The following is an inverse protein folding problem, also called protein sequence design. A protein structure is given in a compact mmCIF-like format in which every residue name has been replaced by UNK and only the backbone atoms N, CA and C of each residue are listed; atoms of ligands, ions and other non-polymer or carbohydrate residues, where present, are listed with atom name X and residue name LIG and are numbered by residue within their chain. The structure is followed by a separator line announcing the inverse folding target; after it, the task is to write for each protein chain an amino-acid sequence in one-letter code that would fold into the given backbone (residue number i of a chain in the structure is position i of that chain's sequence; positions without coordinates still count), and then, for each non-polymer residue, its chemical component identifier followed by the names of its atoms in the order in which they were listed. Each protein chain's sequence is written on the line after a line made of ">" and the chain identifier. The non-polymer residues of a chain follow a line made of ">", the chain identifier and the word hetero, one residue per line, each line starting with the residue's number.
data_IF_393026304772
#
_entry.id   IF_393026304772
#
_cell.length_a   1.000
_cell.length_b   1.000
_cell.length_c   1.000
_cell.angle_alpha   90.00
_cell.angle_beta   90.00
_cell.angle_gamma   90.00
#
_symmetry.space_group_name_H-M   'P 1'
#
loop_
_entity.id
_entity.type
_entity.pdbx_description
1 polymer ?
#
# COMPACT_ATOMS: atom_id res chain seq x y z
N UNK A 1 -71.04 -32.75 15.95
CA UNK A 1 -70.37 -33.08 15.06
C UNK A 1 -70.37 -32.34 13.58
N UNK A 2 -69.97 -31.16 13.79
CA UNK A 2 -69.23 -29.85 12.99
C UNK A 2 -67.88 -29.93 12.40
N UNK A 3 -68.24 -30.60 10.91
CA UNK A 3 -66.20 -31.10 10.00
C UNK A 3 -65.74 -30.26 10.10
N UNK A 4 -64.00 -30.47 10.43
CA UNK A 4 -62.98 -29.85 10.24
C UNK A 4 -62.66 -29.51 8.64
N UNK A 5 -62.73 -28.40 8.20
CA UNK A 5 -61.94 -28.15 7.11
C UNK A 5 -60.89 -28.01 6.73
N UNK A 6 -59.89 -29.24 6.06
CA UNK A 6 -58.42 -28.69 5.94
C UNK A 6 -58.01 -27.33 5.34
N UNK A 7 -57.23 -26.41 6.19
CA UNK A 7 -56.59 -25.48 5.70
C UNK A 7 -55.64 -26.15 4.66
N UNK A 8 -55.76 -25.00 3.47
CA UNK A 8 -54.93 -24.64 2.69
C UNK A 8 -53.41 -24.81 2.71
N UNK A 9 -51.88 -25.35 2.56
CA UNK A 9 -50.83 -25.23 2.23
C UNK A 9 -50.50 -23.92 2.55
N UNK A 10 -49.70 -22.96 3.32
CA UNK A 10 -49.27 -21.74 2.98
C UNK A 10 -47.71 -21.70 2.31
N UNK A 11 -48.38 -21.31 1.13
CA UNK A 11 -47.61 -20.74 0.21
C UNK A 11 -46.07 -20.22 0.75
N UNK A 12 -44.62 -21.19 0.73
CA UNK A 12 -43.88 -20.34 1.26
C UNK A 12 -43.21 -19.24 -0.17
N UNK A 13 -43.31 -17.81 0.60
CA UNK A 13 -43.15 -16.43 -0.11
C UNK A 13 -41.34 -16.92 -0.35
N UNK A 14 -40.84 -16.91 -1.38
CA UNK A 14 -39.67 -16.59 -1.37
C UNK A 14 -39.36 -14.84 -1.42
N UNK A 15 -38.26 -14.60 -0.59
CA UNK A 15 -38.05 -13.34 -1.22
C UNK A 15 -37.55 -12.47 -2.01
N UNK A 16 -38.04 -11.68 -3.06
CA UNK A 16 -37.59 -11.34 -4.39
C UNK A 16 -36.12 -10.89 -4.88
N UNK A 17 -35.74 -10.96 -5.69
CA UNK A 17 -33.99 -11.39 -5.57
C UNK A 17 -33.87 -9.85 -5.33
N UNK A 18 -32.77 -9.44 -5.12
CA UNK A 18 -31.94 -8.42 -4.74
C UNK A 18 -31.69 -7.51 -6.18
N UNK A 19 -32.32 -6.10 -6.30
CA UNK A 19 -32.33 -5.29 -7.05
C UNK A 19 -30.68 -5.80 -7.93
N UNK A 20 -30.79 -5.52 -9.53
CA UNK A 20 -29.53 -5.42 -9.93
C UNK A 20 -29.18 -4.33 -10.02
N UNK A 21 -28.34 -4.43 -9.44
CA UNK A 21 -26.82 -3.22 -9.21
C UNK A 21 -26.98 -2.99 -10.06
N UNK A 22 -26.71 -1.36 -11.01
CA UNK A 22 -25.75 -0.72 -12.32
C UNK A 22 -24.85 -1.37 -12.49
N UNK A 23 -23.88 -1.88 -13.41
CA UNK A 23 -22.87 -2.12 -13.58
C UNK A 23 -21.84 -1.19 -13.44
N UNK A 24 -20.99 -1.50 -12.67
CA UNK A 24 -19.74 -0.28 -12.22
C UNK A 24 -19.02 -0.09 -13.15
N UNK A 25 -18.86 1.22 -13.52
CA UNK A 25 -18.49 1.86 -14.88
C UNK A 25 -17.37 0.91 -15.70
N UNK A 26 -17.50 0.34 -16.41
CA UNK A 26 -15.97 -1.11 -16.77
C UNK A 26 -15.26 -0.07 -17.14
N UNK A 27 -13.87 -0.43 -16.49
CA UNK A 27 -12.64 -0.44 -16.29
C UNK A 27 -12.12 0.32 -17.84
N UNK A 28 -11.65 0.90 -18.24
CA UNK A 28 -11.17 1.19 -19.76
C UNK A 28 -10.36 0.49 -19.81
N UNK A 29 -9.51 -0.41 -19.33
CA UNK A 29 -8.63 -1.64 -19.84
C UNK A 29 -9.66 -2.96 -20.30
N UNK A 30 -10.65 -2.70 -20.01
CA UNK A 30 -11.74 -4.53 -20.12
C UNK A 30 -11.97 -4.89 -21.91
N UNK A 31 -11.70 -4.11 -22.65
CA UNK A 31 -11.50 -4.45 -24.55
C UNK A 31 -9.84 -4.39 -24.49
N UNK A 32 -9.21 -5.33 -24.66
CA UNK A 32 -8.13 -5.64 -25.83
C UNK A 32 -8.91 -6.74 -26.97
N UNK A 33 -8.61 -6.00 -28.17
CA UNK A 33 -8.44 -6.45 -28.95
C UNK A 33 -7.63 -7.47 -29.18
N UNK A 34 -8.70 -8.58 -29.79
CA UNK A 34 -7.64 -10.02 -29.99
C UNK A 34 -6.85 -9.73 -30.94
N UNK A 35 -5.67 -9.75 -30.37
CA UNK A 35 -4.61 -9.57 -31.09
C UNK A 35 -3.28 -9.99 -29.81
N UNK A 36 -2.77 -10.71 -30.04
CA UNK A 36 -1.92 -11.71 -29.14
C UNK A 36 -0.62 -11.02 -28.56
N UNK A 37 -0.60 -10.01 -28.80
CA UNK A 37 0.59 -8.78 -27.80
C UNK A 37 0.25 -7.59 -27.07
N UNK A 38 0.62 -8.26 -25.68
CA UNK A 38 0.08 -7.07 -24.40
C UNK A 38 0.99 -5.74 -25.19
N UNK A 39 0.59 -4.84 -24.70
CA UNK A 39 1.03 -3.75 -24.91
C UNK A 39 2.89 -2.93 -24.18
N UNK A 40 3.62 -2.71 -24.69
CA UNK A 40 4.66 -2.38 -23.58
C UNK A 40 4.37 -1.75 -22.48
N UNK A 41 3.36 -0.79 -22.57
CA UNK A 41 3.27 0.08 -21.03
C UNK A 41 2.58 -0.53 -20.71
N UNK A 42 1.53 -1.76 -20.49
CA UNK A 42 1.01 -2.74 -19.73
C UNK A 42 2.08 -3.32 -18.79
N UNK A 43 3.14 -4.10 -20.21
CA UNK A 43 4.54 -4.57 -19.35
C UNK A 43 5.19 -3.38 -18.62
N UNK A 44 5.50 -2.57 -18.62
CA UNK A 44 6.31 -1.40 -18.29
C UNK A 44 5.20 -1.08 -16.55
N UNK A 45 3.96 -1.28 -16.38
CA UNK A 45 3.27 -0.43 -14.91
C UNK A 45 3.44 -2.42 -14.17
N UNK A 46 3.10 -3.38 -15.09
CA UNK A 46 3.49 -4.63 -14.34
C UNK A 46 4.85 -5.42 -13.69
N UNK A 47 5.71 -4.70 -14.61
CA UNK A 47 7.30 -4.63 -13.82
C UNK A 47 7.23 -3.11 -12.99
N UNK A 48 6.57 -2.23 -12.80
CA UNK A 48 6.86 -1.27 -11.83
C UNK A 48 5.92 -1.87 -10.64
N UNK A 49 4.95 -2.92 -10.55
CA UNK A 49 4.39 -3.31 -8.95
C UNK A 49 4.83 -4.18 -9.08
N UNK A 50 5.63 -4.83 -9.32
CA UNK A 50 6.55 -6.09 -9.21
C UNK A 50 7.85 -5.54 -8.74
N UNK A 51 8.39 -4.32 -8.95
CA UNK A 51 9.70 -3.05 -8.47
C UNK A 51 9.21 -2.76 -7.36
N UNK A 52 8.22 -2.39 -7.17
CA UNK A 52 7.48 -1.96 -6.03
C UNK A 52 7.53 -2.79 -4.58
N UNK A 53 6.60 -3.97 -5.05
CA UNK A 53 6.38 -4.78 -4.06
C UNK A 53 7.43 -5.61 -3.74
N UNK A 54 8.48 -5.84 -4.36
CA UNK A 54 9.73 -6.50 -3.69
C UNK A 54 10.41 -5.57 -2.94
N UNK A 55 10.82 -4.09 -3.53
CA UNK A 55 10.96 -3.10 -2.74
C UNK A 55 10.56 -2.66 -1.28
N UNK A 56 8.89 -2.80 -1.30
CA UNK A 56 8.35 -2.81 -0.04
C UNK A 56 9.13 -4.24 1.20
N UNK A 57 9.39 -5.52 0.59
CA UNK A 57 9.48 -6.44 1.51
C UNK A 57 10.36 -6.02 1.79
N UNK A 58 11.56 -5.49 0.88
CA UNK A 58 13.71 -5.40 1.58
C UNK A 58 13.53 -4.06 2.44
N UNK A 59 12.50 -2.79 2.67
CA UNK A 59 12.48 -2.07 2.99
C UNK A 59 11.76 -2.83 4.24
N UNK A 60 10.92 -3.40 4.71
CA UNK A 60 9.97 -3.60 5.33
C UNK A 60 11.02 -4.88 6.28
N UNK A 61 11.45 -5.93 5.53
CA UNK A 61 13.02 -6.46 6.30
C UNK A 61 14.22 -5.72 6.82
N UNK A 62 14.54 -4.66 6.14
CA UNK A 62 15.59 -3.25 7.06
C UNK A 62 14.66 -3.10 8.38
N UNK A 63 13.34 -2.59 8.27
CA UNK A 63 12.85 -1.76 9.15
C UNK A 63 12.70 -2.86 10.65
N UNK A 64 12.29 -3.79 10.11
CA UNK A 64 12.04 -5.18 11.39
C UNK A 64 13.45 -5.37 11.92
N UNK A 65 15.00 -5.03 11.19
CA UNK A 65 16.26 -5.53 12.04
C UNK A 65 16.60 -3.90 12.83
N UNK A 66 16.22 -2.89 12.11
CA UNK A 66 16.21 -1.78 12.86
C UNK A 66 15.64 -1.85 14.19
N UNK A 67 14.21 -1.58 13.98
CA UNK A 67 13.12 -2.27 15.19
C UNK A 67 14.16 -2.66 16.65
N UNK A 68 13.90 -4.02 15.33
CA UNK A 68 14.67 -5.11 16.97
C UNK A 68 16.34 -4.41 17.63
N UNK A 69 16.76 -3.96 16.63
CA UNK A 69 18.27 -4.02 17.23
C UNK A 69 18.49 -2.65 18.27
N UNK A 70 17.19 -1.66 17.75
CA UNK A 70 16.83 -0.33 18.75
C UNK A 70 15.67 -0.55 20.05
N UNK A 71 15.00 -1.67 19.89
CA UNK A 71 14.07 -2.12 20.85
C UNK A 71 14.63 -1.86 22.78
N UNK A 72 13.82 -1.03 22.94
CA UNK A 72 13.74 -0.87 24.37
C UNK A 72 14.98 0.54 24.97
N UNK A 73 15.45 0.73 23.43
CA UNK A 73 16.54 2.03 23.89
C UNK A 73 15.52 3.36 23.37
N UNK A 74 16.48 4.33 24.03
CA UNK A 74 15.28 6.19 24.17
C UNK A 74 15.19 6.11 22.24
N UNK A 75 16.18 5.62 21.16
CA UNK A 75 15.74 5.89 20.16
C UNK A 75 14.85 4.57 19.35
N UNK A 76 14.45 3.29 20.32
CA UNK A 76 13.61 2.91 19.89
C UNK A 76 12.38 3.10 18.49
N UNK A 77 12.72 2.07 17.58
CA UNK A 77 11.77 2.24 16.27
C UNK A 77 10.33 1.80 16.58
N UNK A 78 9.12 2.07 15.97
CA UNK A 78 7.94 1.83 16.14
C UNK A 78 7.36 0.87 15.34
N UNK A 79 6.51 0.70 15.34
CA UNK A 79 6.11 -0.83 14.13
C UNK A 79 5.89 -0.10 12.96
N UNK A 80 5.62 1.16 12.30
CA UNK A 80 4.86 1.42 11.48
C UNK A 80 6.22 2.47 10.46
N UNK A 81 6.14 2.23 9.33
CA UNK A 81 6.88 3.28 8.43
C UNK A 81 5.94 3.28 6.98
N UNK A 82 6.28 4.79 6.29
CA UNK A 82 5.64 5.16 5.28
C UNK A 82 6.59 5.26 4.11
N UNK A 83 6.76 4.65 2.73
CA UNK A 83 7.37 5.12 1.72
C UNK A 83 6.69 5.84 0.70
N UNK A 84 7.72 6.42 -0.10
CA UNK A 84 7.27 7.67 -1.15
C UNK A 84 7.93 6.72 -2.42
N UNK A 85 7.10 6.71 -3.60
CA UNK A 85 7.94 5.94 -5.01
C UNK A 85 8.00 7.04 -5.71
N UNK A 86 9.33 6.84 -6.37
CA UNK A 86 9.49 7.75 -7.46
C UNK A 86 10.08 7.13 -8.59
N UNK A 87 9.51 7.24 -9.77
CA UNK A 87 10.35 6.55 -11.05
C UNK A 87 11.08 8.08 -11.79
N UNK A 88 12.79 7.64 -12.09
CA UNK A 88 13.25 8.27 -13.29
C UNK A 88 13.54 7.79 -14.51
N UNK A 89 13.99 8.50 -15.43
CA UNK A 89 14.13 7.92 -17.27
C UNK A 89 15.50 7.41 -17.17
N UNK A 90 15.21 6.10 -17.45
CA UNK A 90 16.76 5.37 -17.56
C UNK A 90 16.65 4.37 -18.55
N UNK A 91 17.14 4.87 -19.75
CA UNK A 91 16.89 4.31 -20.80
C UNK A 91 18.56 2.88 -20.92
N UNK A 92 19.15 2.48 -20.17
CA UNK A 92 19.45 1.65 -19.52
C UNK A 92 18.97 -0.06 -18.90
N UNK A 93 18.07 0.78 -18.48
CA UNK A 93 17.34 -0.33 -17.45
C UNK A 93 16.11 -0.90 -18.09
N UNK A 94 15.76 -2.21 -18.05
CA UNK A 94 14.54 -2.98 -19.26
C UNK A 94 13.29 -2.43 -19.45
N UNK A 95 12.92 -1.41 -18.90
CA UNK A 95 11.51 -1.01 -18.96
C UNK A 95 11.49 0.85 -18.79
N UNK A 96 13.53 0.88 -19.56
CA UNK A 96 13.41 2.93 -19.31
C UNK A 96 13.33 3.48 -18.34
N UNK A 97 13.34 3.19 -16.65
CA UNK A 97 13.10 3.53 -16.30
C UNK A 97 13.89 3.29 -14.77
N UNK A 98 13.81 4.04 -13.58
CA UNK A 98 14.61 3.30 -12.88
C UNK A 98 13.68 3.75 -11.25
N UNK A 99 13.08 2.88 -10.61
CA UNK A 99 12.51 2.79 -9.21
C UNK A 99 13.55 3.89 -8.08
N UNK A 100 13.06 5.14 -7.45
CA UNK A 100 13.67 5.53 -6.73
C UNK A 100 12.31 5.55 -5.08
N UNK A 101 13.10 5.25 -3.84
CA UNK A 101 12.63 4.96 -2.89
C UNK A 101 12.84 5.96 -1.87
N UNK A 102 12.03 7.13 -0.84
CA UNK A 102 12.43 7.40 0.43
C UNK A 102 11.19 7.15 0.95
N UNK A 103 11.63 7.43 2.90
CA UNK A 103 11.39 6.56 3.14
C UNK A 103 11.43 7.23 5.03
N UNK A 104 10.16 7.16 5.52
CA UNK A 104 9.75 7.73 6.93
C UNK A 104 9.75 6.74 8.40
N UNK A 105 10.77 6.12 9.07
CA UNK A 105 10.20 5.64 10.65
C UNK A 105 10.17 6.53 11.31
N UNK A 106 9.44 6.00 12.18
CA UNK A 106 9.28 7.01 13.63
C UNK A 106 9.68 6.17 14.69
N UNK A 107 10.13 7.04 15.64
CA UNK A 107 10.59 6.55 17.14
C UNK A 107 9.08 5.98 17.71
N UNK A 108 9.35 4.80 18.50
CA UNK A 108 8.42 4.22 19.73
C UNK A 108 7.83 5.45 20.45
N UNK A 109 6.38 5.20 19.87
CA UNK A 109 5.78 6.34 20.60
C UNK A 109 4.28 5.66 20.84
N UNK A 110 3.00 6.20 21.48
CA UNK A 110 2.03 5.86 21.67
C UNK A 110 1.27 6.09 20.23
N UNK A 111 1.72 7.31 19.83
CA UNK A 111 1.30 7.78 18.56
C UNK A 111 1.74 7.26 17.60
N UNK A 112 2.38 6.33 17.45
CA UNK A 112 3.47 5.48 16.24
C UNK A 112 3.11 4.32 16.03
N UNK A 113 1.71 4.09 17.31
CA UNK A 113 1.09 2.44 17.63
C UNK A 113 0.37 2.44 16.48
N UNK A 114 -0.68 3.67 16.68
CA UNK A 114 -1.64 3.42 15.13
C UNK A 114 -1.44 3.79 13.70
N UNK A 115 -1.59 2.84 12.91
CA UNK A 115 -1.02 3.25 11.64
C UNK A 115 -2.08 4.44 11.12
N UNK A 116 -3.64 4.22 11.03
CA UNK A 116 -4.24 4.98 10.32
C UNK A 116 -4.70 5.86 10.93
N UNK A 117 -4.30 6.37 12.26
CA UNK A 117 -4.05 7.58 12.45
C UNK A 117 -2.53 8.30 12.34
N UNK A 118 -1.58 7.80 12.11
CA UNK A 118 -0.66 8.74 12.10
C UNK A 118 -0.58 8.37 10.20
N UNK A 119 -1.04 7.69 9.61
CA UNK A 119 -1.61 8.07 7.87
C UNK A 119 -2.25 9.26 7.72
N UNK A 120 -3.40 9.80 8.70
CA UNK A 120 -4.58 10.61 8.58
C UNK A 120 -3.43 12.04 9.05
N UNK A 121 -2.81 11.74 9.89
CA UNK A 121 -1.50 13.15 10.69
C UNK A 121 -1.07 13.37 9.19
N UNK A 122 -0.06 12.48 8.85
CA UNK A 122 0.83 12.41 7.40
C UNK A 122 -0.32 13.39 6.18
N UNK A 123 -1.10 13.43 5.78
CA UNK A 123 -2.06 13.77 5.04
C UNK A 123 -2.62 15.50 5.28
N UNK A 124 -2.14 15.40 6.78
CA UNK A 124 -2.68 16.70 6.97
C UNK A 124 -1.54 17.66 7.06
N UNK A 125 -0.72 16.79 7.37
CA UNK A 125 0.77 17.94 7.16
C UNK A 125 1.43 17.63 5.86
N UNK A 126 0.79 17.03 5.03
CA UNK A 126 1.37 17.17 3.33
C UNK A 126 0.08 18.49 3.01
N UNK A 127 -1.19 18.70 3.49
CA UNK A 127 -1.99 19.22 3.15
C UNK A 127 -1.39 21.19 3.34
N UNK A 128 -0.96 21.04 5.06
CA UNK A 128 -0.34 21.98 4.93
C UNK A 128 0.91 22.63 4.79
N UNK A 129 1.64 21.80 4.37
CA UNK A 129 2.64 22.28 3.87
C UNK A 129 3.01 22.93 2.67
N UNK A 130 1.94 22.05 1.24
CA UNK A 130 0.99 22.56 0.54
C UNK A 130 0.77 23.69 0.23
N UNK A 131 0.06 23.86 1.87
CA UNK A 131 -0.70 25.51 1.42
C UNK A 131 0.26 26.46 2.01
N UNK A 132 1.31 25.46 2.74
CA UNK A 132 2.48 27.00 3.33
C UNK A 132 3.50 27.11 1.89
N UNK A 133 3.56 26.68 1.19
CA UNK A 133 4.18 26.49 0.31
C UNK A 133 3.79 27.33 -0.93
N UNK A 134 2.22 26.97 -1.40
CA UNK A 134 1.35 28.23 -1.81
C UNK A 134 1.20 29.68 -1.53
N UNK A 135 1.27 29.57 -0.35
CA UNK A 135 1.30 31.26 0.58
C UNK A 135 3.26 31.84 0.60
N UNK A 136 3.50 31.42 -0.15
CA UNK A 136 4.96 31.75 -0.41
C UNK A 136 5.30 31.94 -1.70
N UNK A 137 4.56 31.25 -2.36
CA UNK A 137 4.19 30.95 -4.04
C UNK A 137 5.77 29.81 -4.18
N UNK A 138 6.14 29.76 -3.15
CA UNK A 138 7.15 28.28 -3.54
C UNK A 138 6.59 26.58 -3.65
N UNK A 139 6.88 25.73 -4.56
CA UNK A 139 6.62 24.23 -4.42
C UNK A 139 7.11 23.78 -3.54
N UNK A 140 6.36 23.24 -2.59
CA UNK A 140 6.83 22.07 -1.42
C UNK A 140 6.98 21.08 -1.98
N UNK A 141 8.13 20.26 -1.85
CA UNK A 141 7.93 19.02 -2.00
C UNK A 141 8.51 17.47 -0.97
N UNK A 142 8.03 16.72 -0.72
CA UNK A 142 8.19 15.64 0.65
C UNK A 142 9.23 15.43 0.90
N UNK A 143 10.66 15.15 0.25
CA UNK A 143 11.61 14.99 0.14
C UNK A 143 12.76 16.16 0.72
N UNK A 144 11.31 17.59 0.51
CA UNK A 144 12.38 18.80 0.56
C UNK A 144 12.73 18.92 1.94
N UNK A 145 13.73 20.19 2.16
CA UNK A 145 14.11 20.57 3.81
C UNK A 145 13.12 21.04 4.26
N UNK A 146 11.89 21.54 3.23
CA UNK A 146 11.25 22.57 4.36
C UNK A 146 9.70 21.66 4.61
N UNK A 147 10.00 21.00 6.47
CA UNK A 147 8.86 20.17 6.08
C UNK A 147 9.22 18.87 5.48
N UNK A 148 9.92 17.79 5.50
CA UNK A 148 10.47 16.69 4.94
C UNK A 148 9.19 16.22 5.61
N UNK A 149 8.27 14.95 4.27
CA UNK A 149 7.93 13.87 4.82
C UNK A 149 8.47 12.46 5.45
N UNK A 150 9.82 12.59 4.77
CA UNK A 150 10.77 11.46 4.76
C UNK A 150 11.77 11.61 5.86
N UNK A 151 12.77 10.79 6.59
CA UNK A 151 14.02 10.45 7.14
C UNK A 151 14.75 9.80 6.82
N UNK A 152 14.96 9.23 5.47
CA UNK A 152 15.60 7.96 4.99
C UNK A 152 15.62 7.83 3.37
N UNK A 153 16.21 6.77 2.76
CA UNK A 153 16.39 6.21 1.56
C UNK A 153 16.62 7.20 0.52
N UNK A 154 16.27 7.50 -0.89
CA UNK A 154 16.47 8.01 -1.65
C UNK A 154 15.88 9.51 -1.39
N UNK A 155 17.20 10.55 -0.51
CA UNK A 155 16.40 11.51 -0.87
C UNK A 155 17.06 12.83 -1.62
N UNK A 156 17.44 12.36 -2.66
CA UNK A 156 18.35 13.10 -3.63
C UNK A 156 17.58 12.64 -4.93
N UNK A 157 16.65 13.08 -5.74
CA UNK A 157 16.22 12.36 -6.78
C UNK A 157 16.62 13.19 -8.17
N UNK A 158 16.68 12.38 -9.39
CA UNK A 158 17.09 12.86 -10.79
C UNK A 158 16.44 14.17 -10.73
N UNK A 159 16.53 14.49 -11.71
CA UNK A 159 15.49 16.04 -12.44
C UNK A 159 14.40 14.76 -13.38
N UNK A 160 13.24 15.48 -13.40
CA UNK A 160 12.16 15.36 -13.86
C UNK A 160 11.98 13.73 -13.04
N UNK A 161 12.15 13.21 -12.08
CA UNK A 161 11.09 12.06 -11.30
C UNK A 161 9.78 12.56 -11.00
N UNK A 162 9.23 11.32 -11.03
CA UNK A 162 7.85 11.35 -11.24
C UNK A 162 7.37 10.84 -9.91
N UNK A 163 6.11 10.93 -9.27
CA UNK A 163 5.55 10.33 -8.11
C UNK A 163 5.01 9.18 -8.53
N UNK A 164 4.92 8.06 -8.20
CA UNK A 164 4.06 7.13 -8.99
C UNK A 164 3.28 6.28 -7.72
N UNK A 165 3.35 6.87 -6.20
CA UNK A 165 2.82 6.31 -4.86
C UNK A 165 2.81 6.41 -4.00
N UNK A 166 2.61 5.44 -2.77
CA UNK A 166 3.15 5.88 -1.38
C UNK A 166 2.89 4.24 -0.92
N UNK A 167 3.24 3.93 0.07
CA UNK A 167 3.40 2.33 0.88
C UNK A 167 3.43 2.96 2.15
N UNK A 168 2.96 1.31 2.89
CA UNK A 168 3.14 1.52 4.33
C UNK A 168 4.10 0.03 4.76
N UNK A 169 5.23 -0.24 5.56
CA UNK A 169 5.55 -1.04 5.89
C UNK A 169 5.66 -0.98 7.34
N UNK A 170 4.77 -2.28 7.87
CA UNK A 170 4.02 -2.38 9.35
C UNK A 170 5.06 -3.31 9.68
N UNK A 171 5.59 -3.76 10.90
CA UNK A 171 5.78 -4.80 12.05
C UNK A 171 4.27 -5.52 12.29
N UNK A 172 3.20 -4.91 12.65
CA UNK A 172 2.06 -5.76 12.87
C UNK A 172 1.99 -6.39 12.12
N UNK A 173 1.83 -7.78 12.15
CA UNK A 173 0.95 -9.07 11.53
C UNK A 173 -0.30 -10.14 12.28
N UNK A 174 -0.32 -10.75 10.98
CA UNK A 174 -1.39 -12.02 11.83
C UNK A 174 -0.73 -12.78 12.95
N UNK A 175 1.07 -12.67 13.18
CA UNK A 175 1.25 -13.02 14.36
C UNK A 175 1.17 -12.38 15.44
N UNK A 176 0.60 -10.80 15.59
CA UNK A 176 0.69 -10.31 16.78
C UNK A 176 1.54 -8.23 16.18
N UNK A 177 1.62 -8.09 17.23
CA UNK A 177 1.62 -6.34 17.24
C UNK A 177 3.55 -6.44 17.56
N UNK A 178 3.94 -5.36 16.75
CA UNK A 178 5.42 -5.48 17.16
C UNK A 178 6.10 -5.62 18.52
N UNK A 179 5.40 -4.91 19.32
CA UNK A 179 5.68 -4.84 21.27
C UNK A 179 5.61 -6.10 21.66
N UNK A 180 4.60 -6.68 21.42
CA UNK A 180 3.92 -7.84 21.75
C UNK A 180 5.54 -9.31 21.04
N UNK A 181 5.47 -9.29 19.59
CA UNK A 181 6.54 -10.21 19.02
C UNK A 181 7.72 -9.59 19.42
N UNK A 182 8.33 -8.67 19.64
CA UNK A 182 9.42 -8.19 20.02
C UNK A 182 9.95 -8.54 21.08
N UNK A 183 8.86 -8.78 22.40
CA UNK A 183 9.29 -8.87 23.58
C UNK A 183 9.93 -10.77 23.51
N UNK A 184 8.87 -11.59 22.46
CA UNK A 184 9.03 -13.11 22.31
C UNK A 184 10.61 -13.30 21.58
N UNK A 185 11.02 -12.35 20.72
CA UNK A 185 12.83 -12.58 20.68
C UNK A 185 13.83 -12.58 21.52
N UNK A 186 13.07 -12.17 22.71
CA UNK A 186 13.75 -11.58 24.09
C UNK A 186 13.76 -12.89 25.07
N UNK A 187 12.49 -13.64 25.20
CA UNK A 187 12.24 -14.88 26.05
C UNK A 187 12.99 -16.05 25.60
N UNK A 188 13.34 -16.64 26.23
CA UNK A 188 13.95 -17.88 26.47
C UNK A 188 12.67 -19.05 26.02
N UNK A 189 12.19 -19.08 25.07
CA UNK A 189 11.01 -20.23 25.15
C UNK A 189 11.37 -21.94 25.71
N UNK A 190 10.22 -22.33 26.08
CA UNK A 190 10.27 -23.36 26.79
C UNK A 190 10.78 -25.15 25.71
N UNK A 191 10.63 -24.20 24.18
CA UNK A 191 10.97 -25.26 23.61
C UNK A 191 12.18 -25.16 23.59
N UNK A 192 12.86 -24.69 23.71
CA UNK A 192 15.21 -24.25 23.08
C UNK A 192 15.16 -23.29 22.18
N UNK A 193 14.57 -23.46 21.47
CA UNK A 193 14.73 -22.63 20.02
C UNK A 193 14.27 -20.85 20.07
N UNK A 194 15.17 -20.57 19.92
CA UNK A 194 15.42 -18.89 19.95
C UNK A 194 14.54 -18.46 18.82
N UNK A 195 13.21 -17.84 18.66
CA UNK A 195 13.02 -16.92 17.81
C UNK A 195 14.32 -15.60 17.25
N UNK A 196 14.50 -15.68 15.90
CA UNK A 196 15.09 -14.60 15.36
C UNK A 196 13.96 -13.52 14.83
N UNK A 197 14.24 -12.48 14.09
CA UNK A 197 14.11 -11.42 13.65
C UNK A 197 13.52 -11.75 12.38
N UNK A 198 14.28 -12.34 11.71
CA UNK A 198 14.03 -13.01 10.67
C UNK A 198 13.11 -14.13 10.24
N UNK A 199 12.76 -14.75 11.64
CA UNK A 199 12.07 -15.74 11.70
C UNK A 199 10.60 -14.60 11.68
N UNK A 200 9.80 -13.66 11.83
CA UNK A 200 8.74 -12.83 12.40
C UNK A 200 8.03 -12.47 11.05
N UNK A 201 7.17 -12.52 10.73
CA UNK A 201 6.08 -11.84 9.40
C UNK A 201 6.07 -10.13 9.60
N UNK A 202 6.29 -9.68 8.51
CA UNK A 202 5.42 -7.95 8.63
C UNK A 202 4.22 -8.25 7.36
N UNK A 203 4.19 -6.63 6.89
CA UNK A 203 3.04 -6.64 6.02
C UNK A 203 3.41 -4.90 5.62
N UNK A 204 2.80 -5.38 4.06
CA UNK A 204 2.87 -3.54 3.16
C UNK A 204 1.33 -3.76 2.91
N UNK A 205 1.13 -2.18 2.67
CA UNK A 205 0.24 -1.79 1.87
C UNK A 205 0.65 -1.10 1.08
N UNK A 206 0.40 -0.57 0.17
CA UNK A 206 0.73 0.36 -1.58
C UNK A 206 -0.73 0.28 -1.85
N UNK A 207 -0.64 1.99 -2.56
CA UNK A 207 -1.52 2.51 -3.92
C UNK A 207 -0.45 3.22 -4.58
N UNK A 208 -1.05 2.89 -5.45
CA UNK A 208 0.07 3.48 -6.91
C UNK A 208 -1.30 4.40 -7.52
N UNK A 209 -0.18 5.67 -8.56
CA UNK A 209 -1.48 6.65 -8.92
C UNK A 209 -1.81 6.13 -10.08
N UNK A 210 -1.82 4.82 -10.21
CA UNK A 210 -2.84 4.35 -11.64
C UNK A 210 -3.92 3.44 -10.95
N UNK A 211 -4.09 3.31 -9.40
CA UNK A 211 -5.64 3.13 -8.90
C UNK A 211 -4.83 1.64 -8.41
N UNK A 212 -3.39 1.18 -8.75
CA UNK A 212 -2.97 -0.24 -8.47
C UNK A 212 -2.72 -0.21 -6.94
N UNK A 213 -3.63 -1.28 -5.60
CA UNK A 213 -3.60 -1.51 -4.57
C UNK A 213 -2.63 -2.87 -4.77
N UNK A 214 -1.90 -2.73 -3.16
CA UNK A 214 -1.54 -4.40 -3.22
C UNK A 214 -1.28 -4.55 -1.86
N UNK A 215 -1.29 -5.47 -0.85
CA UNK A 215 -1.21 -6.02 0.17
C UNK A 215 -0.54 -7.19 0.54
N UNK A 216 0.95 -6.92 0.88
CA UNK A 216 2.31 -7.87 0.35
C UNK A 216 1.96 -8.50 2.02
N UNK A 217 2.35 -9.49 1.93
CA UNK A 217 2.55 -10.23 3.42
C UNK A 217 3.74 -10.87 3.22
N UNK A 218 4.84 -10.16 3.93
CA UNK A 218 5.96 -10.83 3.71
C UNK A 218 6.34 -12.25 5.20
N UNK A 219 6.16 -13.24 4.52
CA UNK A 219 6.49 -14.28 5.00
C UNK A 219 7.72 -15.07 4.98
N UNK A 220 8.88 -15.06 5.82
CA UNK A 220 9.80 -15.63 5.96
C UNK A 220 10.05 -17.57 5.51
N UNK A 221 8.56 -18.16 6.16
CA UNK A 221 8.45 -19.30 6.03
C UNK A 221 7.59 -19.52 5.04
N UNK A 222 6.87 -18.41 3.86
CA UNK A 222 6.49 -18.97 3.14
C UNK A 222 7.14 -20.24 1.98
N UNK A 223 6.56 -20.87 1.31
CA UNK A 223 6.63 -22.19 0.36
C UNK A 223 7.11 -21.51 -0.69
N UNK A 224 8.45 -22.03 -1.37
CA UNK A 224 8.77 -21.52 -3.29
C UNK A 224 7.54 -21.31 -3.92
N UNK A 225 7.62 -19.92 -4.30
CA UNK A 225 6.51 -19.70 -5.84
C UNK A 225 5.18 -19.11 -5.29
N UNK A 226 5.43 -19.22 -3.39
CA UNK A 226 4.99 -17.88 -2.79
C UNK A 226 4.90 -16.62 -2.30
N UNK A 227 4.82 -15.81 -2.91
CA UNK A 227 5.33 -14.65 -2.74
C UNK A 227 4.61 -13.49 -2.32
N UNK A 228 3.29 -14.00 -1.25
CA UNK A 228 2.59 -13.07 -0.52
C UNK A 228 1.91 -11.92 -1.01
N UNK A 229 1.58 -11.66 -2.52
CA UNK A 229 1.06 -10.55 -2.84
C UNK A 229 0.38 -10.53 -3.37
N UNK A 230 -0.96 -9.80 -2.63
CA UNK A 230 -2.39 -9.47 -3.57
C UNK A 230 -2.22 -8.24 -4.01
N UNK A 231 -2.84 -8.31 -5.20
CA UNK A 231 -2.63 -7.32 -6.06
C UNK A 231 -4.12 -7.36 -6.78
N UNK A 232 -4.87 -6.07 -6.93
CA UNK A 232 -6.11 -5.54 -7.95
C UNK A 232 -5.47 -5.59 -9.46
N UNK A 233 -4.30 -5.37 -9.97
CA UNK A 233 -3.83 -5.37 -11.17
C UNK A 233 -3.29 -6.38 -11.57
N UNK A 234 -2.90 -6.77 -12.61
CA UNK A 234 -2.10 -7.70 -13.03
C UNK A 234 -0.60 -7.16 -12.43
N UNK A 235 0.09 -8.24 -12.17
CA UNK A 235 1.79 -8.54 -12.26
C UNK A 235 2.00 -8.86 -13.40
N UNK A 236 1.40 -10.20 -13.73
CA UNK A 236 2.16 -10.77 -14.96
C UNK A 236 1.46 -10.54 -16.39
N UNK A 237 1.82 -9.42 -17.00
CA UNK A 237 0.89 -9.60 -18.58
C UNK A 237 1.20 -10.57 -19.58
N UNK A 238 1.71 -11.86 -19.47
CA UNK A 238 2.05 -12.70 -20.02
C UNK A 238 1.13 -13.46 -19.73
N UNK A 239 0.45 -13.68 -18.03
CA UNK A 239 -0.85 -15.03 -18.13
C UNK A 239 -2.18 -14.13 -18.23
N UNK A 240 -2.48 -14.97 -18.91
CA UNK A 240 -4.17 -14.70 -19.42
C UNK A 240 -4.68 -15.30 -17.62
N UNK A 241 -5.35 -14.55 -17.22
CA UNK A 241 -6.30 -14.83 -16.39
C UNK A 241 -7.30 -13.50 -16.11
N UNK A 242 -8.70 -14.41 -16.64
CA UNK A 242 -9.88 -13.97 -16.62
C UNK A 242 -10.35 -13.61 -15.81
N UNK A 243 -9.97 -13.62 -14.25
CA UNK A 243 -10.63 -13.11 -13.49
C UNK A 243 -9.57 -13.20 -12.28
N UNK A 244 -9.47 -11.45 -11.43
CA UNK A 244 -8.81 -11.73 -10.38
C UNK A 244 -9.40 -11.21 -9.46
N UNK A 245 -9.35 -12.32 -8.25
CA UNK A 245 -9.35 -12.36 -7.12
C UNK A 245 -9.41 -11.29 -6.29
N UNK A 246 -8.56 -10.45 -6.48
CA UNK A 246 -7.92 -9.40 -5.72
C UNK A 246 -8.45 -8.01 -6.46
N UNK A 247 -9.49 -7.80 -7.35
CA UNK A 247 -10.24 -6.92 -7.69
C UNK A 247 -10.61 -5.76 -6.81
N UNK A 248 -11.04 -6.49 -5.67
CA UNK A 248 -11.70 -5.26 -4.84
C UNK A 248 -10.89 -5.39 -3.16
N UNK A 249 -9.44 -5.78 -3.53
CA UNK A 249 -8.59 -5.65 -2.41
C UNK A 249 -8.84 -4.97 -1.06
N UNK A 250 -9.42 -3.57 -1.30
CA UNK A 250 -9.30 -2.18 -0.84
C UNK A 250 -10.88 -2.36 0.23
N UNK A 251 -11.92 -3.12 -0.37
CA UNK A 251 -13.31 -3.55 -0.11
C UNK A 251 -13.48 -4.68 0.70
N UNK A 252 -12.67 -5.53 -0.15
CA UNK A 252 -12.97 -7.18 0.28
C UNK A 252 -11.68 -7.51 1.49
N UNK A 253 -11.31 -6.68 2.58
CA UNK A 253 -11.05 -6.96 3.96
C UNK A 253 -11.53 -6.58 5.10
N UNK A 254 -10.97 -6.94 6.21
CA UNK A 254 -11.95 -6.51 7.42
C UNK A 254 -12.24 -4.99 7.65
N UNK A 255 -12.49 -4.22 8.46
CA UNK A 255 -12.78 -3.14 9.05
C UNK A 255 -11.69 -2.55 9.18
N UNK A 256 -10.67 -2.70 10.13
CA UNK A 256 -9.12 -2.16 10.61
C UNK A 256 -8.13 -2.28 9.19
N UNK A 257 -8.60 -3.10 8.29
CA UNK A 257 -7.41 -2.94 7.21
C UNK A 257 -8.22 -2.23 6.49
N UNK A 258 -9.46 -1.76 6.22
CA UNK A 258 -10.52 -1.28 5.28
C UNK A 258 -9.77 0.76 5.64
N UNK A 259 -9.87 0.48 6.83
CA UNK A 259 -9.49 2.16 7.54
C UNK A 259 -8.40 2.51 7.28
N UNK A 260 -7.19 1.66 7.21
CA UNK A 260 -5.41 1.49 6.20
C UNK A 260 -6.23 2.06 5.00
N UNK A 261 -6.88 0.98 4.66
CA UNK A 261 -6.43 1.76 2.79
C UNK A 261 -7.36 3.14 2.45
N UNK A 262 -8.14 3.19 3.83
CA UNK A 262 -8.87 4.95 3.29
C UNK A 262 -7.85 5.98 3.81
N UNK A 263 -7.10 5.95 4.73
CA UNK A 263 -6.24 6.84 5.37
C UNK A 263 -4.88 6.84 4.00
N UNK A 264 -4.14 5.59 3.94
CA UNK A 264 -3.84 5.48 2.76
C UNK A 264 -4.02 6.38 1.38
N UNK A 265 -5.18 6.18 0.96
CA UNK A 265 -5.79 6.73 0.34
C UNK A 265 -6.17 8.39 0.14
N UNK A 266 -6.50 8.56 1.07
CA UNK A 266 -6.13 10.06 1.79
C UNK A 266 -5.23 10.83 1.92
N UNK A 267 -4.04 10.24 1.90
CA UNK A 267 -2.62 10.75 1.70
C UNK A 267 -1.88 10.56 0.20
N UNK A 268 -2.30 9.22 -0.57
CA UNK A 268 -2.00 9.20 -1.68
C UNK A 268 -2.78 10.62 -2.76
N UNK A 269 -3.88 10.55 -2.09
CA UNK A 269 -4.58 12.11 -3.24
C UNK A 269 -4.45 13.12 -3.52
N UNK A 270 -3.53 12.79 -1.96
CA UNK A 270 -3.34 14.49 -1.29
C UNK A 270 -2.27 15.27 -2.80
N UNK A 271 -0.69 14.35 -2.54
CA UNK A 271 0.49 13.75 -3.09
C UNK A 271 0.16 13.68 -4.65
N UNK A 272 -0.42 13.04 -5.04
CA UNK A 272 -0.76 13.22 -6.43
C UNK A 272 -1.15 14.33 -6.71
N UNK A 273 -2.66 15.07 -6.23
CA UNK A 273 -3.24 15.97 -6.88
C UNK A 273 -2.00 17.09 -7.08
N UNK A 274 -0.84 17.18 -5.52
CA UNK A 274 0.05 18.52 -5.86
C UNK A 274 1.38 18.15 -6.47
N UNK A 275 1.98 16.68 -6.41
CA UNK A 275 3.07 16.53 -7.42
C UNK A 275 2.95 16.42 -9.20
N UNK A 276 1.18 16.12 -9.32
CA UNK A 276 0.81 15.93 -10.78
C UNK A 276 0.13 16.91 -11.49
N UNK A 277 -0.22 17.76 -10.71
CA UNK A 277 -0.84 19.59 -10.79
C UNK A 277 0.53 20.33 -11.75
N UNK A 278 -0.38 20.36 -12.97
CA UNK A 278 0.86 21.21 -13.79
C UNK A 278 0.58 22.79 -13.33
N UNK A 279 2.11 23.23 -13.44
CA UNK A 279 2.30 24.67 -13.32
C UNK A 279 1.45 25.58 -14.21
N UNK A 280 0.52 26.46 -13.53
CA UNK A 280 0.05 28.00 -13.98
C UNK A 280 1.20 28.24 -14.37
N UNK A 281 1.71 28.25 -15.83
CA UNK A 281 2.93 29.03 -16.09
C UNK A 281 2.22 30.89 -16.17
N UNK A 282 2.34 31.57 -15.56
CA UNK A 282 1.68 32.89 -15.38
C UNK A 282 2.77 33.29 -16.38
N UNK A 283 2.41 33.89 -17.44
CA UNK A 283 3.17 34.32 -18.66
C UNK A 283 2.60 35.61 -18.49
N UNK A 284 3.46 36.82 -17.42
CA UNK A 284 3.35 37.96 -17.14
C UNK A 284 3.65 38.79 -18.27
N UNK A 285 2.76 39.54 -18.78
CA UNK A 285 2.52 40.68 -20.12
C UNK A 285 4.10 41.33 -20.62
#
# INVERSE_FOLDING_TARGET
>A
MPAEYPRPPEALVTPPPPPLRPPAPSSAYEQAPVGDEVSPEVRRWADLRKQVAYRCKRINTGHMVEADQRFGQPDAIGPHGVVLFFVSDALAEPHGYQLHTAYRLWLASPEADDLPRLLADLAEVASENIARGASTRRRWHPLGPDGSMVNGGDMSLPHGSTYVGVGVSTLDSDQGRWYQLAHTLRDLPATGRRLSVFDLKGQCYVLLTDGTAMHIDRDPHARLGVDGIRCNRTLDPDRVTYFNRHENLTEDCDEAIRHVWRQLGALDRTLTAHLHSRRPVRLTP
#
